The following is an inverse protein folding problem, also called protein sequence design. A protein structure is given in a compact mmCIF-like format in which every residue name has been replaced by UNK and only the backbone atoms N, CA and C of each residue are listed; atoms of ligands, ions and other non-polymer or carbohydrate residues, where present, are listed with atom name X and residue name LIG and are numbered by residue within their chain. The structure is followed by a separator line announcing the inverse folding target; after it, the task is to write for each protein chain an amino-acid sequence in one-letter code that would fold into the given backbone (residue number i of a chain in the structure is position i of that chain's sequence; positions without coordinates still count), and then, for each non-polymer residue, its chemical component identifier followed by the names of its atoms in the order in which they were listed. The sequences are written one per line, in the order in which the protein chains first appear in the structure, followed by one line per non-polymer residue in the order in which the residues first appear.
data_IF_943186859266
#
_entry.id   IF_943186859266
#
_cell.length_a   1.000
_cell.length_b   1.000
_cell.length_c   1.000
_cell.angle_alpha   90.00
_cell.angle_beta   90.00
_cell.angle_gamma   90.00
#
_symmetry.space_group_name_H-M   'P 1'
#
loop_
_entity.id
_entity.type
_entity.pdbx_description
1 polymer ?
#
# COMPACT_ATOMS: atom_id res chain seq x y z
N UNK A 1 -22.21 39.00 2.26
CA UNK A 1 -22.88 37.66 2.09
C UNK A 1 -21.92 36.80 1.08
N UNK A 2 -22.01 36.97 -0.16
CA UNK A 2 -21.18 36.23 -1.25
C UNK A 2 -20.11 35.22 -0.84
N UNK A 3 -18.94 36.24 0.11
CA UNK A 3 -17.64 35.44 0.16
C UNK A 3 -17.90 34.51 1.45
N UNK A 4 -18.86 34.30 2.61
CA UNK A 4 -19.21 33.34 3.65
C UNK A 4 -20.00 32.07 2.68
N UNK A 5 -20.36 32.07 1.76
CA UNK A 5 -20.94 31.21 0.94
C UNK A 5 -20.39 30.86 0.48
N UNK A 6 -19.22 31.14 -0.23
CA UNK A 6 -18.46 30.37 -1.44
C UNK A 6 -17.32 29.75 0.07
N UNK A 7 -16.92 30.29 1.09
CA UNK A 7 -16.25 29.69 1.98
C UNK A 7 -16.82 27.96 2.85
N UNK A 8 -17.76 28.85 2.71
CA UNK A 8 -18.79 27.14 3.49
C UNK A 8 -19.12 26.54 2.53
N UNK A 9 -19.22 26.32 1.06
CA UNK A 9 -19.12 25.45 0.23
C UNK A 9 -17.91 25.21 -0.46
N UNK A 10 -16.75 25.41 -0.38
CA UNK A 10 -15.69 24.86 -0.37
C UNK A 10 -15.14 23.85 1.00
N UNK A 11 -15.77 24.34 2.01
CA UNK A 11 -15.33 23.47 3.61
C UNK A 11 -16.36 22.47 3.25
N UNK A 12 -17.39 22.49 2.87
CA UNK A 12 -18.65 21.33 2.67
C UNK A 12 -18.36 21.04 1.79
N UNK A 13 -17.57 20.78 0.64
CA UNK A 13 -17.59 20.41 -0.70
C UNK A 13 -15.71 19.26 -0.13
N UNK A 14 -15.27 20.06 0.72
CA UNK A 14 -13.81 19.12 1.38
C UNK A 14 -13.84 18.10 2.56
N UNK A 15 -14.89 18.64 3.25
CA UNK A 15 -15.43 17.51 4.37
C UNK A 15 -16.06 16.68 3.61
N UNK A 16 -16.99 16.47 2.98
CA UNK A 16 -17.26 15.89 2.41
C UNK A 16 -16.45 14.74 1.62
N UNK A 17 -15.66 15.13 0.84
CA UNK A 17 -14.83 14.59 0.27
C UNK A 17 -13.70 13.85 1.30
N UNK A 18 -13.16 14.19 2.53
CA UNK A 18 -12.46 13.94 3.17
C UNK A 18 -12.82 13.10 4.82
N UNK A 19 -13.95 13.38 4.87
CA UNK A 19 -14.78 12.05 5.74
C UNK A 19 -14.58 10.89 5.51
N UNK A 20 -13.96 10.06 6.28
CA UNK A 20 -14.10 8.39 5.91
C UNK A 20 -15.52 8.30 6.33
N UNK A 21 -16.47 7.40 6.05
CA UNK A 21 -17.36 6.51 6.83
C UNK A 21 -17.01 5.99 7.65
N UNK A 22 -17.70 6.05 9.15
CA UNK A 22 -17.37 5.46 10.17
C UNK A 22 -17.57 3.78 9.96
N UNK A 23 -17.10 3.28 8.90
CA UNK A 23 -17.19 2.01 8.58
C UNK A 23 -17.34 0.97 10.27
N UNK A 24 -18.37 0.65 10.42
CA UNK A 24 -18.36 -0.56 11.73
C UNK A 24 -17.54 -1.54 10.64
N UNK A 25 -16.66 -2.30 11.97
CA UNK A 25 -15.81 -2.82 11.61
C UNK A 25 -16.22 -4.35 10.95
N UNK A 26 -15.91 -4.65 9.39
CA UNK A 26 -16.37 -5.66 8.76
C UNK A 26 -16.29 -6.89 9.59
N UNK A 27 -17.78 -7.66 9.55
CA UNK A 27 -17.65 -8.96 10.12
C UNK A 27 -16.61 -9.68 9.32
N UNK A 28 -15.86 -10.62 10.37
CA UNK A 28 -14.45 -10.65 9.67
C UNK A 28 -15.18 -11.73 8.24
N UNK A 29 -15.14 -11.16 7.24
CA UNK A 29 -15.50 -12.09 5.71
C UNK A 29 -13.84 -12.76 5.98
N UNK A 30 -13.88 -13.57 6.50
CA UNK A 30 -12.89 -14.93 6.20
C UNK A 30 -13.00 -15.05 4.08
N UNK A 31 -13.01 -13.97 3.89
CA UNK A 31 -12.07 -14.15 2.26
C UNK A 31 -11.03 -15.00 1.92
N UNK A 32 -11.51 -16.45 2.07
CA UNK A 32 -10.70 -17.51 2.06
C UNK A 32 -9.33 -17.02 0.92
N UNK A 33 -8.07 -16.90 1.79
CA UNK A 33 -6.98 -16.27 1.01
C UNK A 33 -6.72 -17.32 0.82
N UNK A 34 -7.08 -17.55 -1.31
CA UNK A 34 -6.54 -18.35 -2.13
C UNK A 34 -5.01 -18.01 -1.69
N UNK A 35 -4.59 -18.95 -2.34
CA UNK A 35 -3.30 -19.46 -2.19
C UNK A 35 -2.03 -17.87 -3.37
N UNK A 36 -2.13 -16.96 -3.08
CA UNK A 36 -0.96 -15.89 -4.01
C UNK A 36 -0.07 -17.36 -4.82
N UNK A 37 -0.45 -16.79 -6.03
CA UNK A 37 0.67 -18.24 -6.74
C UNK A 37 2.52 -17.09 -6.78
N UNK A 38 2.80 -17.04 -6.12
CA UNK A 38 4.34 -16.62 -6.56
C UNK A 38 4.77 -15.84 -5.39
N UNK A 39 3.82 -14.96 -4.86
CA UNK A 39 4.87 -14.66 -3.20
C UNK A 39 5.42 -15.58 -2.35
N UNK A 40 6.39 -15.37 -1.70
CA UNK A 40 6.93 -16.18 -0.49
C UNK A 40 5.76 -16.32 0.59
N UNK A 41 5.73 -17.76 1.05
CA UNK A 41 4.94 -17.93 2.24
C UNK A 41 5.14 -17.30 3.50
N UNK A 42 4.49 -15.68 3.44
CA UNK A 42 4.63 -15.47 4.96
C UNK A 42 3.46 -15.41 5.98
N UNK A 43 3.92 -16.76 6.66
CA UNK A 43 3.23 -17.45 7.44
C UNK A 43 3.80 -17.11 9.12
N UNK A 44 4.40 -16.14 9.54
CA UNK A 44 4.79 -15.73 10.40
C UNK A 44 4.13 -15.17 11.20
N UNK A 45 3.96 -14.91 12.72
CA UNK A 45 2.90 -13.72 13.42
C UNK A 45 3.38 -12.59 13.12
N UNK A 46 2.33 -11.63 12.71
CA UNK A 46 2.06 -10.75 12.11
C UNK A 46 2.73 -9.70 13.58
N UNK A 47 3.23 -8.39 12.91
CA UNK A 47 3.67 -7.33 14.26
C UNK A 47 2.77 -6.81 14.69
N UNK A 48 2.48 -5.96 15.94
CA UNK A 48 1.65 -5.04 16.55
C UNK A 48 1.24 -3.90 15.86
N UNK A 49 -0.09 -3.44 15.64
CA UNK A 49 -0.54 -1.92 14.72
C UNK A 49 0.21 -0.88 15.36
N UNK A 50 0.90 0.15 14.39
CA UNK A 50 1.92 1.40 14.84
C UNK A 50 0.52 2.13 14.50
N UNK A 51 0.62 3.11 15.53
CA UNK A 51 -0.02 4.29 15.74
C UNK A 51 0.58 5.34 15.52
N UNK A 52 0.30 6.13 14.53
CA UNK A 52 1.40 7.72 14.12
C UNK A 52 0.08 8.73 13.57
N UNK A 53 0.06 9.71 14.66
CA UNK A 53 -0.16 10.57 14.66
C UNK A 53 -1.81 10.57 14.54
N UNK A 54 -2.81 10.64 13.78
CA UNK A 54 -4.01 10.19 13.10
C UNK A 54 -4.22 9.17 12.03
N UNK A 55 -3.02 8.18 12.04
CA UNK A 55 -3.37 7.42 11.32
C UNK A 55 -3.17 6.11 12.51
N UNK A 56 -3.58 4.80 11.70
CA UNK A 56 -3.25 3.22 12.28
C UNK A 56 -3.17 2.75 11.06
N UNK A 57 -1.45 1.59 11.73
CA UNK A 57 -1.29 0.69 10.09
C UNK A 57 -1.46 -0.65 10.81
N UNK A 58 -2.14 -1.36 9.91
CA UNK A 58 -2.23 -2.41 10.29
C UNK A 58 -1.43 -3.13 9.49
N UNK A 59 -0.20 -4.54 10.12
CA UNK A 59 0.29 -5.02 8.92
C UNK A 59 -0.99 -6.61 8.67
N UNK A 60 -1.11 -6.72 7.46
CA UNK A 60 -1.80 -7.57 6.91
C UNK A 60 -0.52 -8.72 5.87
N UNK A 61 -1.27 -9.56 5.72
CA UNK A 61 -0.11 -10.78 4.77
C UNK A 61 -0.54 -10.17 3.10
N UNK A 62 0.87 -10.78 2.23
CA UNK A 62 0.31 -10.33 0.60
C UNK A 62 -0.95 -10.89 0.15
N UNK A 63 -0.72 -12.13 1.14
CA UNK A 63 -1.89 -12.91 0.22
C UNK A 63 -3.65 -12.18 0.59
N UNK A 64 -3.33 -11.41 1.25
CA UNK A 64 -4.72 -10.88 2.01
C UNK A 64 -4.92 -8.97 1.42
N UNK A 65 -4.14 -8.96 0.48
CA UNK A 65 -4.12 -7.72 -0.70
C UNK A 65 -4.95 -8.10 -2.26
N UNK A 66 -6.37 -7.48 -1.94
CA UNK A 66 -6.95 -7.64 -3.20
C UNK A 66 -6.23 -7.02 -4.05
N UNK A 67 -6.33 -7.89 -5.73
CA UNK A 67 -6.00 -7.23 -6.78
C UNK A 67 -4.39 -7.25 -6.64
N UNK A 68 -3.83 -7.09 -5.97
CA UNK A 68 -2.07 -7.83 -5.86
C UNK A 68 -1.83 -8.79 -7.18
N UNK A 69 -2.14 -9.77 -7.04
CA UNK A 69 -1.82 -10.89 -7.88
C UNK A 69 -1.97 -10.46 -9.56
N UNK A 70 -3.09 -9.91 -9.40
CA UNK A 70 -3.86 -9.42 -11.19
C UNK A 70 -2.44 -8.04 -11.41
N UNK A 71 -1.62 -7.28 -10.71
CA UNK A 71 -1.37 -6.26 -10.71
C UNK A 71 0.23 -6.43 -11.66
N UNK A 72 0.55 -5.39 -12.63
CA UNK A 72 1.59 -5.33 -13.49
C UNK A 72 2.65 -4.82 -12.77
N UNK A 73 3.63 -5.63 -11.74
CA UNK A 73 4.68 -4.66 -11.08
C UNK A 73 5.90 -4.07 -11.73
N UNK A 74 5.91 -4.71 -13.18
CA UNK A 74 7.20 -4.28 -14.07
C UNK A 74 6.91 -2.69 -14.46
N UNK A 75 5.35 -2.68 -14.04
CA UNK A 75 5.00 -1.12 -14.05
C UNK A 75 5.62 0.45 -13.40
N UNK A 76 5.20 -0.26 -11.76
CA UNK A 76 5.73 0.06 -11.22
C UNK A 76 7.28 0.62 -10.89
N UNK A 77 7.99 -0.77 -11.34
CA UNK A 77 9.59 -1.15 -11.00
C UNK A 77 10.43 0.19 -11.80
N UNK A 78 10.08 0.69 -12.19
CA UNK A 78 10.57 2.42 -12.70
C UNK A 78 10.99 3.16 -11.49
N UNK A 79 9.48 3.51 -10.92
CA UNK A 79 9.52 4.29 -9.88
C UNK A 79 10.55 3.77 -8.29
N UNK A 80 10.55 2.50 -8.36
CA UNK A 80 11.37 2.03 -7.11
C UNK A 80 12.93 1.90 -7.72
N UNK A 81 13.42 2.11 -8.87
CA UNK A 81 14.24 2.74 -9.42
C UNK A 81 15.18 4.19 -9.13
N UNK A 82 14.13 4.99 -9.06
CA UNK A 82 13.92 6.45 -9.44
C UNK A 82 14.45 6.47 -7.21
N UNK A 83 13.56 5.73 -6.86
CA UNK A 83 13.62 5.92 -5.45
C UNK A 83 14.82 5.69 -4.86
N UNK A 84 15.68 4.81 -5.52
CA UNK A 84 17.07 4.51 -5.13
C UNK A 84 18.16 5.52 -5.41
N UNK A 85 17.49 6.87 -6.42
CA UNK A 85 18.35 8.01 -6.44
C UNK A 85 18.56 8.78 -5.22
N UNK A 86 17.96 8.41 -4.37
CA UNK A 86 18.35 9.11 -3.02
C UNK A 86 17.37 8.71 -1.60
N UNK A 87 17.72 7.30 -1.24
CA UNK A 87 17.42 6.56 -0.59
C UNK A 87 17.33 7.23 1.14
N UNK A 88 16.45 6.72 1.47
CA UNK A 88 16.22 6.94 3.22
C UNK A 88 17.24 5.66 3.38
N UNK A 89 17.35 5.89 4.98
CA UNK A 89 18.49 4.71 5.74
C UNK A 89 17.67 3.24 5.36
N UNK A 90 16.01 2.60 5.60
CA UNK A 90 16.25 1.78 5.97
C UNK A 90 16.15 0.77 4.09
N UNK A 91 15.85 1.36 3.25
CA UNK A 91 16.19 1.05 1.71
C UNK A 91 17.26 1.18 1.47
N UNK A 92 18.55 2.01 1.82
CA UNK A 92 19.90 1.32 0.99
C UNK A 92 20.09 0.45 0.49
N UNK A 93 19.91 -0.89 1.87
CA UNK A 93 20.42 -2.23 1.43
C UNK A 93 19.59 -3.13 0.58
N UNK A 94 18.25 -2.72 0.06
CA UNK A 94 17.88 -2.98 -0.94
C UNK A 94 17.78 -2.31 -2.39
N UNK A 95 18.38 -1.11 -2.60
CA UNK A 95 18.58 -0.42 -3.91
C UNK A 95 19.76 -1.63 -4.77
N UNK A 96 20.49 -2.32 -4.23
CA UNK A 96 21.46 -3.32 -5.43
C UNK A 96 20.14 -4.53 -5.79
N UNK A 97 19.40 -4.59 -5.16
CA UNK A 97 18.39 -5.74 -5.36
C UNK A 97 16.97 -5.45 -6.17
N UNK A 98 16.73 -4.07 -6.51
CA UNK A 98 16.28 -3.53 -6.87
C UNK A 98 16.44 -2.90 -8.36
N UNK A 99 17.66 -2.62 -8.64
CA UNK A 99 18.23 -2.23 -9.65
C UNK A 99 18.96 -3.65 -10.34
N UNK A 100 18.89 -4.77 -9.97
CA UNK A 100 19.61 -5.81 -10.60
C UNK A 100 17.42 -6.95 -11.36
N UNK A 101 16.71 -6.71 -10.60
CA UNK A 101 15.45 -6.74 -11.13
C UNK A 101 14.99 -6.37 -11.70
N UNK A 102 14.88 -4.86 -12.22
CA UNK A 102 14.86 -4.25 -13.49
C UNK A 102 15.25 -5.08 -14.76
N UNK A 103 15.89 -6.18 -14.82
CA UNK A 103 15.89 -7.09 -15.97
C UNK A 103 15.49 -8.81 -15.90
N UNK A 104 14.90 -8.43 -14.70
CA UNK A 104 14.51 -10.06 -14.14
C UNK A 104 12.68 -9.75 -14.88
N UNK A 105 12.32 -11.08 -15.09
CA UNK A 105 11.15 -11.47 -15.22
C UNK A 105 10.01 -11.44 -14.36
N UNK A 106 8.94 -10.74 -14.70
CA UNK A 106 7.55 -10.44 -13.84
C UNK A 106 7.43 -11.23 -12.75
N UNK A 107 7.75 -12.44 -12.46
CA UNK A 107 7.48 -13.54 -11.86
C UNK A 107 8.59 -13.48 -10.52
N UNK A 108 10.16 -13.39 -10.81
CA UNK A 108 11.05 -12.83 -10.47
C UNK A 108 11.00 -11.65 -9.36
N UNK A 109 10.69 -10.30 -10.26
CA UNK A 109 9.83 -9.51 -9.50
C UNK A 109 9.02 -9.12 -8.23
N UNK A 110 7.92 -10.59 -8.93
CA UNK A 110 6.88 -10.57 -7.67
C UNK A 110 7.18 -11.56 -6.69
N UNK A 111 8.17 -12.35 -6.81
CA UNK A 111 9.02 -12.90 -5.50
C UNK A 111 9.56 -12.29 -4.66
N UNK A 112 10.28 -11.78 -5.29
CA UNK A 112 11.06 -10.12 -4.24
C UNK A 112 9.96 -9.49 -3.30
#
# INVERSE_FOLDING_TARGET
MNRFLWLAAIVGMLAACGSAPLQDPPAASAAASLPVSGLPADAGPLPAPILRARSRWEPVRWSELPGLEQDNLHEAWNAWVKSCERPAPPFNALCPQVRRLSLASALEQRRW
#
